data_IF_762838965595
#
_entry.id   IF_762838965595
#
_cell.length_a   1.000
_cell.length_b   1.000
_cell.length_c   1.000
_cell.angle_alpha   90.00
_cell.angle_beta   90.00
_cell.angle_gamma   90.00
#
_symmetry.space_group_name_H-M   'P 1'
#
loop_
_entity.id
_entity.type
_entity.pdbx_description
1 polymer ?
#
# COMPACT_ATOMS: atom_id res chain seq x y z
N UNK A 1 -17.64 52.55 -7.92
CA UNK A 1 -18.83 51.25 -7.66
C UNK A 1 -17.70 50.04 -7.84
N UNK A 2 -17.77 49.26 -6.58
CA UNK A 2 -16.88 48.01 -6.38
C UNK A 2 -17.48 47.06 -6.74
N UNK A 3 -17.22 46.28 -7.96
CA UNK A 3 -17.59 45.60 -9.00
C UNK A 3 -17.34 44.23 -8.42
N UNK A 4 -17.76 43.89 -7.44
CA UNK A 4 -17.25 42.21 -6.41
C UNK A 4 -16.71 40.87 -7.82
N UNK A 5 -15.77 40.71 -8.10
CA UNK A 5 -15.28 39.87 -9.34
C UNK A 5 -16.35 38.57 -8.96
N UNK A 6 -17.22 38.13 -9.62
CA UNK A 6 -17.84 36.68 -9.98
C UNK A 6 -16.67 35.46 -9.67
N UNK A 7 -16.31 34.90 -8.70
CA UNK A 7 -15.58 33.91 -8.39
C UNK A 7 -15.78 32.68 -8.98
N UNK A 8 -16.92 32.28 -9.69
CA UNK A 8 -16.84 31.22 -10.48
C UNK A 8 -18.38 31.68 -11.50
N UNK A 9 -18.42 31.02 -12.45
CA UNK A 9 -18.88 31.20 -13.55
C UNK A 9 -19.61 30.08 -14.24
N UNK A 10 -19.50 28.86 -13.63
CA UNK A 10 -20.34 27.96 -13.96
C UNK A 10 -20.86 27.08 -12.51
N UNK A 11 -21.62 26.08 -12.28
CA UNK A 11 -22.29 25.43 -11.35
C UNK A 11 -22.70 23.99 -11.56
N UNK A 12 -23.31 23.16 -11.07
CA UNK A 12 -23.57 21.99 -10.89
C UNK A 12 -24.98 21.73 -10.11
N UNK A 13 -26.18 21.13 -10.23
CA UNK A 13 -27.21 20.70 -9.36
C UNK A 13 -27.57 19.23 -9.57
N UNK A 14 -27.18 18.92 -8.43
CA UNK A 14 -27.99 17.27 -8.61
C UNK A 14 -29.69 17.21 -8.02
N UNK A 15 -30.28 16.33 -8.53
CA UNK A 15 -31.28 15.87 -8.01
C UNK A 15 -31.77 15.08 -7.93
N UNK A 16 -32.49 14.52 -7.18
CA UNK A 16 -33.21 13.16 -7.16
C UNK A 16 -33.70 12.39 -7.74
N UNK A 17 -34.66 13.17 -8.06
CA UNK A 17 -35.24 13.24 -9.41
C UNK A 17 -35.26 12.88 -10.33
N UNK A 18 -35.11 12.36 -11.71
CA UNK A 18 -34.84 12.51 -13.29
C UNK A 18 -35.74 13.63 -13.66
N UNK A 19 -37.74 13.22 -13.26
CA UNK A 19 -38.55 14.11 -14.12
C UNK A 19 -38.58 15.65 -13.59
N UNK A 20 -38.39 15.65 -12.68
CA UNK A 20 -37.62 17.18 -11.93
C UNK A 20 -36.91 17.74 -12.36
N UNK A 21 -35.95 17.28 -12.73
CA UNK A 21 -34.40 17.85 -13.58
C UNK A 21 -34.47 18.26 -14.85
N UNK A 22 -35.24 17.31 -15.61
CA UNK A 22 -35.74 17.99 -17.03
C UNK A 22 -36.91 18.90 -17.11
N UNK A 23 -37.60 18.80 -16.00
CA UNK A 23 -38.76 19.86 -16.15
C UNK A 23 -38.06 21.05 -15.58
N UNK A 24 -37.36 21.29 -14.75
CA UNK A 24 -36.59 22.31 -14.39
C UNK A 24 -35.91 23.09 -15.81
N UNK A 25 -34.67 21.78 -16.22
CA UNK A 25 -33.58 22.18 -17.01
C UNK A 25 -34.61 23.04 -18.38
N UNK A 26 -35.85 22.18 -18.98
CA UNK A 26 -36.93 22.33 -19.90
C UNK A 26 -37.33 24.18 -19.84
N UNK A 27 -38.06 24.51 -18.61
CA UNK A 27 -38.76 25.87 -18.00
C UNK A 27 -38.22 26.37 -17.83
N UNK A 28 -36.41 26.47 -17.19
CA UNK A 28 -35.98 27.96 -16.76
C UNK A 28 -35.00 28.11 -17.91
N UNK A 29 -34.48 26.88 -18.92
CA UNK A 29 -33.21 27.41 -19.44
C UNK A 29 -33.88 28.51 -21.23
N UNK A 30 -33.37 29.36 -21.03
CA UNK A 30 -33.52 30.68 -21.72
C UNK A 30 -34.32 31.67 -20.98
N UNK A 31 -34.95 31.43 -19.58
CA UNK A 31 -35.43 32.25 -19.11
C UNK A 31 -34.80 33.52 -18.38
N UNK A 32 -35.28 34.57 -18.23
CA UNK A 32 -34.10 35.57 -17.16
C UNK A 32 -34.18 34.74 -15.84
N UNK A 33 -33.15 35.16 -14.62
CA UNK A 33 -32.94 35.08 -13.86
C UNK A 33 -34.41 35.91 -12.96
N UNK A 34 -34.91 36.96 -13.09
CA UNK A 34 -35.79 37.82 -12.62
C UNK A 34 -34.87 38.47 -11.58
N UNK A 35 -35.72 38.71 -9.75
CA UNK A 35 -35.23 39.37 -8.59
C UNK A 35 -35.70 41.12 -9.03
N UNK A 36 -35.43 42.03 -8.36
CA UNK A 36 -35.37 43.03 -8.00
C UNK A 36 -34.89 44.02 -8.95
N UNK A 37 -36.10 44.92 -9.59
CA UNK A 37 -35.89 45.90 -11.01
C UNK A 37 -34.20 46.37 -11.48
N UNK A 38 -33.72 46.64 -10.24
CA UNK A 38 -32.29 47.83 -10.16
C UNK A 38 -31.24 46.33 -9.67
N UNK A 39 -31.44 44.92 -9.87
CA UNK A 39 -30.70 43.81 -8.91
C UNK A 39 -30.14 43.65 -10.10
N UNK A 40 -28.41 43.34 -9.85
CA UNK A 40 -27.44 43.40 -10.89
C UNK A 40 -27.59 42.02 -11.67
N UNK A 41 -28.17 40.94 -11.41
CA UNK A 41 -29.29 39.56 -12.24
C UNK A 41 -29.79 39.71 -12.78
N UNK A 42 -30.82 40.93 -12.78
CA UNK A 42 -31.93 41.21 -13.12
C UNK A 42 -32.55 40.53 -14.81
N UNK A 43 -30.89 41.03 -15.74
CA UNK A 43 -31.28 40.44 -17.42
C UNK A 43 -30.66 39.42 -17.51
N UNK A 44 -29.98 38.90 -16.35
CA UNK A 44 -29.10 37.86 -16.95
C UNK A 44 -30.24 36.62 -17.21
N UNK A 45 -29.72 35.45 -18.34
CA UNK A 45 -30.44 34.52 -18.31
C UNK A 45 -29.90 33.05 -17.64
N UNK A 46 -31.23 32.30 -17.08
CA UNK A 46 -30.66 31.04 -17.22
C UNK A 46 -30.03 30.36 -18.28
N UNK A 47 -28.81 29.39 -18.57
CA UNK A 47 -27.98 28.68 -19.36
C UNK A 47 -28.30 27.24 -18.81
N UNK A 48 -29.22 26.69 -18.76
CA UNK A 48 -28.81 25.12 -18.10
C UNK A 48 -29.17 23.90 -18.73
N UNK A 49 -28.68 23.06 -18.55
CA UNK A 49 -28.28 21.78 -19.78
C UNK A 49 -28.32 20.56 -18.40
N UNK A 50 -28.90 19.78 -19.03
CA UNK A 50 -29.98 18.28 -18.06
C UNK A 50 -28.69 17.50 -18.76
N UNK A 51 -27.90 16.84 -17.65
CA UNK A 51 -27.19 15.58 -18.26
C UNK A 51 -27.54 14.44 -17.29
N UNK A 52 -27.65 13.47 -18.19
CA UNK A 52 -27.93 12.35 -18.00
C UNK A 52 -27.09 11.40 -17.44
N UNK A 53 -27.24 10.40 -16.74
CA UNK A 53 -26.36 9.62 -15.57
C UNK A 53 -24.63 10.15 -14.93
N UNK A 54 -25.38 12.15 -14.90
CA UNK A 54 -23.98 12.56 -14.24
C UNK A 54 -24.20 12.39 -12.68
N UNK A 55 -23.22 12.21 -11.98
CA UNK A 55 -23.67 12.27 -10.53
C UNK A 55 -22.05 13.29 -9.68
N UNK A 56 -22.39 14.06 -8.58
CA UNK A 56 -21.13 14.83 -7.77
C UNK A 56 -20.43 13.86 -8.34
N UNK A 57 -20.40 12.64 -7.78
CA UNK A 57 -19.19 11.69 -8.09
C UNK A 57 -17.81 11.46 -9.25
N UNK A 58 -18.37 11.68 -10.66
CA UNK A 58 -18.02 12.07 -11.40
C UNK A 58 -17.18 12.99 -11.79
N UNK A 59 -17.64 14.12 -11.13
CA UNK A 59 -16.64 15.79 -11.31
C UNK A 59 -15.76 15.71 -10.45
N UNK A 60 -15.36 15.05 -9.22
CA UNK A 60 -14.48 14.84 -8.53
C UNK A 60 -13.76 13.39 -8.42
N UNK A 61 -14.27 12.91 -9.51
CA UNK A 61 -14.00 11.25 -9.73
C UNK A 61 -12.13 11.68 -9.97
N UNK A 62 -11.60 12.63 -11.28
CA UNK A 62 -10.26 12.67 -11.49
C UNK A 62 -9.66 13.08 -10.39
N UNK A 63 -9.92 14.09 -9.58
CA UNK A 63 -9.01 14.24 -8.23
C UNK A 63 -8.90 13.37 -7.14
N UNK A 64 -10.13 12.75 -6.84
CA UNK A 64 -10.29 11.39 -6.08
C UNK A 64 -9.04 10.52 -6.69
N UNK A 65 -9.43 9.99 -7.86
CA UNK A 65 -8.25 8.90 -8.85
C UNK A 65 -6.82 9.50 -8.66
N UNK A 66 -6.56 10.93 -8.73
CA UNK A 66 -4.99 11.25 -8.88
C UNK A 66 -5.09 11.06 -7.13
N UNK A 67 -5.38 11.58 -6.56
CA UNK A 67 -5.43 11.57 -4.61
C UNK A 67 -5.15 9.86 -4.58
N UNK A 68 -5.80 9.44 -5.16
CA UNK A 68 -5.39 7.80 -4.58
C UNK A 68 -4.51 6.60 -5.68
N UNK A 69 -3.87 6.87 -6.66
CA UNK A 69 -2.70 6.87 -7.20
C UNK A 69 -1.73 7.72 -6.43
N UNK A 70 -1.64 8.67 -5.95
CA UNK A 70 -0.54 9.18 -5.57
C UNK A 70 -0.11 8.80 -3.95
N UNK A 71 -1.38 8.38 -3.35
CA UNK A 71 -1.54 8.04 -1.76
C UNK A 71 -0.88 6.32 -2.27
N UNK A 72 -1.70 5.94 -3.22
CA UNK A 72 -0.77 3.79 -3.08
C UNK A 72 1.09 4.14 -3.67
N UNK A 73 1.25 5.19 -4.54
CA UNK A 73 2.78 5.12 -4.75
C UNK A 73 3.56 5.39 -3.14
N UNK A 74 3.42 6.63 -2.44
CA UNK A 74 3.62 6.80 -1.69
C UNK A 74 3.80 5.33 -0.20
N UNK A 75 2.57 4.53 -0.39
CA UNK A 75 2.50 3.75 0.46
C UNK A 75 3.44 2.54 0.22
N UNK A 76 3.65 2.09 -1.09
CA UNK A 76 4.52 1.80 -1.99
C UNK A 76 6.38 1.92 -1.62
N UNK A 77 6.60 3.09 -1.35
CA UNK A 77 7.49 3.85 -1.25
C UNK A 77 8.11 3.43 0.12
N UNK A 78 7.07 3.69 1.09
CA UNK A 78 7.04 3.69 2.80
C UNK A 78 6.87 2.47 2.63
N UNK A 79 6.90 1.53 2.30
CA UNK A 79 7.20 -0.54 2.29
C UNK A 79 8.41 -0.43 1.78
N UNK A 80 8.82 -0.18 0.42
CA UNK A 80 9.98 -1.11 -0.29
C UNK A 80 11.44 -0.06 1.27
N UNK A 81 10.94 1.33 1.68
CA UNK A 81 12.27 1.80 2.32
C UNK A 81 11.87 0.94 3.96
N UNK A 82 11.28 0.71 4.28
CA UNK A 82 10.79 0.16 5.68
C UNK A 82 11.57 -1.64 5.16
N UNK A 83 11.69 -2.32 4.52
CA UNK A 83 11.86 -3.38 4.03
C UNK A 83 13.41 -3.10 3.46
N UNK A 84 13.99 -2.38 3.20
CA UNK A 84 15.65 -1.97 3.15
C UNK A 84 15.92 -1.78 4.64
N UNK A 85 15.15 -0.85 5.63
CA UNK A 85 15.77 -0.57 6.88
C UNK A 85 16.13 -1.60 7.60
N UNK A 86 14.74 -2.76 7.76
CA UNK A 86 14.80 -4.07 8.23
C UNK A 86 16.18 -5.00 8.00
N UNK A 87 16.12 -5.07 6.09
CA UNK A 87 17.52 -5.94 6.12
C UNK A 87 18.77 -5.20 6.25
N UNK A 88 18.59 -3.86 5.94
CA UNK A 88 19.55 -3.22 6.97
C UNK A 88 20.02 -3.63 8.49
N UNK A 89 19.42 -3.68 9.28
CA UNK A 89 19.43 -4.13 10.67
C UNK A 89 19.98 -5.31 10.79
N UNK A 90 18.94 -6.02 9.69
CA UNK A 90 19.93 -7.57 10.45
C UNK A 90 21.24 -7.80 10.11
N UNK A 91 21.91 -7.37 8.85
CA UNK A 91 23.13 -7.15 8.44
C UNK A 91 23.96 -6.39 9.24
N UNK A 92 23.69 -5.53 10.23
CA UNK A 92 24.43 -5.27 11.35
C UNK A 92 24.84 -5.67 12.43
N UNK A 93 23.21 -6.31 12.68
CA UNK A 93 23.87 -7.38 13.79
C UNK A 93 24.16 -8.99 13.69
N UNK A 94 24.13 -9.54 12.22
CA UNK A 94 25.08 -10.36 11.80
C UNK A 94 26.57 -10.16 11.99
N UNK A 95 26.85 -8.97 11.07
CA UNK A 95 27.76 -8.45 11.41
C UNK A 95 28.32 -8.10 12.54
N UNK A 96 28.00 -7.87 13.68
CA UNK A 96 28.61 -7.54 15.34
C UNK A 96 28.45 -8.94 15.57
N UNK A 97 27.64 -9.99 15.37
CA UNK A 97 27.96 -11.28 15.82
C UNK A 97 28.94 -12.18 15.48
N UNK A 98 29.34 -11.87 14.28
CA UNK A 98 30.83 -12.38 13.10
C UNK A 98 32.36 -11.80 13.86
N UNK A 99 31.91 -10.30 13.94
CA UNK A 99 32.94 -9.30 14.53
C UNK A 99 33.28 -9.80 16.26
N UNK A 100 32.44 -10.46 16.95
CA UNK A 100 32.57 -10.81 18.60
C UNK A 100 32.96 -12.17 18.05
N UNK A 101 32.38 -13.17 17.18
CA UNK A 101 33.39 -14.72 17.07
C UNK A 101 34.64 -14.52 16.53
N UNK A 102 34.63 -13.13 15.79
CA UNK A 102 36.42 -13.42 15.00
C UNK A 102 36.91 -12.41 16.21
N UNK A 103 36.79 -11.78 16.91
CA UNK A 103 37.51 -11.22 18.02
C UNK A 103 37.63 -12.14 19.24
N UNK A 104 37.22 -13.11 19.64
CA UNK A 104 37.22 -14.29 20.31
C UNK A 104 37.85 -15.43 19.87
N UNK A 105 38.11 -15.66 18.72
CA UNK A 105 38.52 -16.46 17.92
C UNK A 105 40.13 -15.94 17.88
N UNK A 106 40.19 -14.46 17.54
CA UNK A 106 41.49 -13.81 17.31
C UNK A 106 42.10 -13.61 18.83
N UNK A 107 41.73 -13.56 20.03
CA UNK A 107 41.91 -14.01 21.40
C UNK A 107 42.60 -15.24 21.74
N UNK A 108 41.86 -16.10 21.25
CA UNK A 108 41.78 -17.63 21.08
C UNK A 108 43.60 -18.16 20.37
N UNK A 109 43.44 -17.32 19.51
CA UNK A 109 44.96 -17.58 18.60
C UNK A 109 45.66 -16.36 18.78
N UNK A 110 45.31 -15.50 19.55
CA UNK A 110 46.76 -14.71 20.18
C UNK A 110 47.18 -15.56 21.52
N UNK A 111 46.22 -16.02 22.36
CA UNK A 111 46.87 -16.88 23.44
C UNK A 111 47.15 -18.21 22.86
N UNK A 112 46.82 -18.67 21.86
CA UNK A 112 47.64 -20.07 21.16
C UNK A 112 48.85 -19.64 20.04
N UNK A 113 48.96 -18.03 19.59
CA UNK A 113 50.05 -17.87 18.74
C UNK A 113 51.18 -17.18 19.53
N UNK A 114 51.31 -17.08 21.02
CA UNK A 114 52.08 -16.85 22.34
C UNK A 114 53.11 -18.17 21.68
N UNK A 115 52.49 -19.51 20.74
CA UNK A 115 53.07 -20.34 20.17
C UNK A 115 52.55 -20.35 18.66
N UNK A 116 54.04 -19.89 17.81
CA UNK A 116 54.30 -20.29 16.81
C UNK A 116 53.17 -19.20 15.31
N UNK A 117 54.27 -18.47 14.74
CA UNK A 117 54.05 -17.08 13.76
C UNK A 117 53.59 -18.68 12.24
N UNK A 118 52.71 -18.39 11.45
CA UNK A 118 53.16 -18.03 9.71
C UNK A 118 51.80 -17.46 9.29
N UNK A 119 52.16 -16.47 8.45
CA UNK A 119 51.36 -15.88 7.45
C UNK A 119 50.79 -17.39 6.06
N UNK A 120 49.62 -17.36 6.08
CA UNK A 120 48.80 -17.80 4.84
C UNK A 120 47.40 -18.34 5.21
N UNK A 121 46.29 -17.60 5.52
CA UNK A 121 45.11 -17.93 5.49
C UNK A 121 43.90 -16.83 5.30
N UNK A 122 43.89 -15.85 4.66
CA UNK A 122 43.06 -14.98 4.71
C UNK A 122 41.89 -15.67 3.54
N UNK A 123 41.87 -16.63 2.76
CA UNK A 123 40.95 -16.51 1.45
C UNK A 123 40.02 -17.39 1.14
N UNK A 124 40.53 -19.19 2.23
CA UNK A 124 39.93 -20.38 2.02
C UNK A 124 38.42 -20.21 2.89
N UNK A 125 38.28 -19.22 3.91
CA UNK A 125 37.40 -19.09 4.99
C UNK A 125 35.97 -19.11 4.62
N UNK A 126 35.92 -18.36 3.85
CA UNK A 126 33.74 -17.85 3.12
C UNK A 126 33.74 -19.20 2.62
N UNK A 127 34.13 -20.28 1.95
CA UNK A 127 33.58 -21.24 1.35
C UNK A 127 33.57 -22.86 1.85
N UNK A 128 33.58 -22.97 3.42
CA UNK A 128 33.54 -23.47 4.03
C UNK A 128 32.47 -23.93 5.42
N UNK A 129 31.34 -22.85 5.29
CA UNK A 129 29.61 -23.11 5.85
C UNK A 129 29.14 -23.99 5.50
N UNK A 130 29.63 -25.41 4.96
CA UNK A 130 28.67 -26.24 4.35
C UNK A 130 28.12 -26.89 5.42
N UNK A 131 26.79 -26.86 5.85
CA UNK A 131 25.87 -26.85 7.37
C UNK A 131 25.55 -28.83 6.48
N UNK A 132 26.12 -29.72 7.22
CA UNK A 132 25.83 -31.08 6.75
C UNK A 132 24.34 -31.59 7.53
N UNK A 133 23.34 -31.61 6.45
CA UNK A 133 22.29 -31.92 6.59
C UNK A 133 21.98 -33.14 7.11
N UNK A 134 21.87 -33.35 8.34
CA UNK A 134 21.60 -35.17 8.64
C UNK A 134 20.70 -35.53 7.91
N UNK A 135 20.26 -36.11 6.78
CA UNK A 135 18.77 -36.77 6.25
C UNK A 135 18.23 -37.72 6.84
N UNK A 136 17.25 -37.65 7.59
CA UNK A 136 16.42 -38.89 8.26
C UNK A 136 16.32 -39.84 7.17
N UNK A 137 16.39 -41.28 7.47
CA UNK A 137 16.36 -42.45 6.56
C UNK A 137 14.52 -42.58 6.16
N UNK A 138 13.99 -42.88 5.18
CA UNK A 138 12.62 -43.11 4.89
C UNK A 138 12.34 -43.75 5.31
N UNK A 139 11.10 -44.11 6.25
CA UNK A 139 10.09 -44.98 7.29
C UNK A 139 9.70 -46.18 5.99
N UNK A 140 10.03 -47.13 6.05
CA UNK A 140 9.50 -48.35 5.32
C UNK A 140 7.90 -48.51 5.73
N UNK A 141 7.27 -48.61 5.32
CA UNK A 141 5.99 -48.77 4.99
C UNK A 141 5.85 -50.12 5.23
N UNK A 142 6.01 -50.96 6.01
CA UNK A 142 5.74 -52.31 5.39
C UNK A 142 3.98 -52.46 5.85
N UNK A 143 3.64 -53.21 4.38
CA UNK A 143 2.04 -53.08 5.14
C UNK A 143 1.39 -53.52 5.58
N UNK A 144 1.16 -52.93 6.71
CA UNK A 144 -0.49 -54.03 7.09
C UNK A 144 -1.51 -52.85 7.75
N UNK A 145 -2.72 -53.18 7.51
CA UNK A 145 -3.65 -52.24 8.41
C UNK A 145 -4.24 -51.05 7.60
N UNK A 146 -5.24 -51.19 6.51
CA UNK A 146 -6.15 -49.97 6.25
C UNK A 146 -7.02 -50.36 7.47
N UNK A 147 -7.83 -49.38 7.57
CA UNK A 147 -9.26 -49.15 8.36
C UNK A 147 -9.67 -49.13 10.34
N UNK A 148 -10.22 -47.83 10.39
CA UNK A 148 -10.50 -47.38 11.39
C UNK A 148 -9.62 -46.40 12.29
N UNK A 149 -9.80 -45.12 11.99
CA UNK A 149 -11.60 -44.34 12.29
C UNK A 149 -11.56 -43.24 11.60
N UNK A 150 -12.74 -42.71 11.42
CA UNK A 150 -13.38 -41.35 10.77
C UNK A 150 -14.05 -40.98 12.56
N UNK A 151 -12.88 -39.96 12.65
CA UNK A 151 -13.55 -38.58 13.17
C UNK A 151 -12.47 -37.27 13.39
N UNK A 152 -12.11 -36.59 13.22
CA UNK A 152 -11.96 -35.11 14.13
C UNK A 152 -11.80 -34.41 12.91
N UNK A 153 -12.79 -33.99 12.02
CA UNK A 153 -12.67 -33.21 10.87
C UNK A 153 -13.70 -31.69 11.23
N UNK A 154 -14.21 -31.39 13.17
CA UNK A 154 -15.27 -30.26 12.76
C UNK A 154 -13.96 -30.04 14.08
N UNK A 155 -13.65 -28.71 13.90
CA UNK A 155 -12.93 -28.14 15.06
C UNK A 155 -11.72 -27.52 14.73
N UNK A 156 -11.57 -26.53 13.89
CA UNK A 156 -10.73 -25.75 13.62
C UNK A 156 -11.11 -24.27 12.56
N UNK A 157 -12.29 -24.05 12.20
CA UNK A 157 -12.47 -22.69 12.06
C UNK A 157 -13.19 -22.08 13.15
N UNK A 158 -12.50 -21.32 13.98
CA UNK A 158 -13.01 -20.20 14.76
C UNK A 158 -11.73 -19.81 15.91
N UNK A 159 -11.53 -18.75 15.82
CA UNK A 159 -10.78 -17.49 16.51
C UNK A 159 -10.62 -16.23 15.64
N UNK A 160 -11.07 -15.65 15.95
CA UNK A 160 -10.44 -13.59 16.21
C UNK A 160 -9.57 -13.18 15.37
#
# INVERSE_FOLDING_TARGET
VVIEKKNYTEGWIEFADKKKAKAIAMSFNGTKLGGKKRGFYTEDIWNLKYLRHFNWSHLTEKKAYERRVQKHKLRLEMITAKKQNAEFLELVEKKKMIMSIQSRKRGATKELANCEDSEATSEKNLHQIRRRFRQKKPIEVSGDQRVLESSTLDGLMSRD
#
